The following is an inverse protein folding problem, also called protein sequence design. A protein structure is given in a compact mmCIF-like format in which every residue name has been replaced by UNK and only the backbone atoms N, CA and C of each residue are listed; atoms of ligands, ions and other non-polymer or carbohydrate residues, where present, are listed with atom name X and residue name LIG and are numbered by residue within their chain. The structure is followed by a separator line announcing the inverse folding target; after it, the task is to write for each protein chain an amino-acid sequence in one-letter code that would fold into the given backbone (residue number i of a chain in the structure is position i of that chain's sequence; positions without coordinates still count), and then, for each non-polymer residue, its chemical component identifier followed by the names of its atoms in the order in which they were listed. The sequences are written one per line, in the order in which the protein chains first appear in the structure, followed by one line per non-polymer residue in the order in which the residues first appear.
data_IF_431754030339
#
_entry.id   IF_431754030339
#
_cell.length_a   1.000
_cell.length_b   1.000
_cell.length_c   1.000
_cell.angle_alpha   90.00
_cell.angle_beta   90.00
_cell.angle_gamma   90.00
#
_symmetry.space_group_name_H-M   'P 1'
#
loop_
_entity.id
_entity.type
_entity.pdbx_description
1 polymer ?
#
# COMPACT_ATOMS: atom_id res chain seq x y z
N UNK A 1 21.94 -45.67 15.96
CA UNK A 1 22.95 -44.35 15.74
C UNK A 1 21.80 -43.83 14.65
N UNK A 2 20.90 -43.07 15.44
CA UNK A 2 19.85 -42.43 14.55
C UNK A 2 20.30 -41.06 13.72
N UNK A 3 19.91 -41.12 12.59
CA UNK A 3 19.32 -40.14 11.42
C UNK A 3 18.60 -38.98 12.06
N UNK A 4 18.32 -38.32 12.76
CA UNK A 4 17.38 -37.60 13.40
C UNK A 4 17.57 -36.54 13.22
N UNK A 5 19.06 -35.62 13.08
CA UNK A 5 19.44 -34.35 13.27
C UNK A 5 19.82 -33.82 11.99
N UNK A 6 19.58 -34.17 11.06
CA UNK A 6 20.50 -33.33 9.76
C UNK A 6 19.34 -32.70 9.21
N UNK A 7 17.97 -33.15 9.10
CA UNK A 7 16.70 -32.66 8.22
C UNK A 7 16.33 -31.28 9.12
N UNK A 8 16.41 -31.77 10.47
CA UNK A 8 15.44 -30.13 11.19
C UNK A 8 15.83 -28.89 10.99
N UNK A 9 17.94 -29.20 10.56
CA UNK A 9 18.64 -28.08 10.25
C UNK A 9 18.32 -27.43 9.56
N UNK A 10 17.98 -28.85 8.20
CA UNK A 10 18.02 -27.70 6.84
C UNK A 10 17.17 -27.16 6.34
N UNK A 11 15.69 -27.35 7.64
CA UNK A 11 14.69 -26.55 7.50
C UNK A 11 14.60 -25.60 8.35
N UNK A 12 15.66 -25.45 9.27
CA UNK A 12 15.76 -24.48 9.86
C UNK A 12 16.74 -23.46 9.79
N UNK A 13 17.95 -24.12 8.62
CA UNK A 13 18.67 -23.52 8.05
C UNK A 13 18.52 -22.45 6.76
N UNK A 14 17.15 -23.13 6.07
CA UNK A 14 16.05 -22.28 4.96
C UNK A 14 15.11 -21.02 5.91
N UNK A 15 15.12 -21.17 6.85
CA UNK A 15 13.99 -20.10 7.72
C UNK A 15 14.75 -19.01 8.44
N UNK A 16 16.33 -19.49 8.61
CA UNK A 16 17.47 -18.53 8.84
C UNK A 16 17.68 -17.23 7.56
N UNK A 17 17.06 -16.05 7.81
CA UNK A 17 17.37 -15.00 6.57
C UNK A 17 16.09 -14.59 5.99
N UNK A 18 14.69 -15.10 6.24
CA UNK A 18 13.76 -14.21 5.96
C UNK A 18 13.41 -12.88 6.14
N UNK A 19 14.50 -12.23 5.04
CA UNK A 19 14.20 -10.61 5.15
C UNK A 19 12.92 -9.90 4.65
N UNK A 20 12.48 -9.26 5.80
CA UNK A 20 10.86 -8.74 5.58
C UNK A 20 11.04 -7.42 5.33
N UNK A 21 10.12 -6.59 4.90
CA UNK A 21 10.22 -4.88 4.60
C UNK A 21 8.88 -4.36 4.43
N UNK A 22 8.70 -3.41 5.09
CA UNK A 22 7.56 -2.45 4.61
C UNK A 22 8.33 -1.52 3.50
N UNK A 23 7.41 -1.71 2.06
CA UNK A 23 7.65 -0.57 0.93
C UNK A 23 6.88 0.28 0.58
N UNK A 24 7.10 1.37 0.36
CA UNK A 24 6.28 2.98 -0.12
C UNK A 24 6.90 2.91 -1.21
N UNK A 25 6.29 3.74 -2.84
CA UNK A 25 6.73 4.63 -3.48
C UNK A 25 6.44 6.36 -3.78
N UNK A 26 7.85 6.87 -3.94
CA UNK A 26 7.77 7.95 -4.32
C UNK A 26 8.15 8.42 -5.47
N UNK A 27 7.69 9.63 -6.23
CA UNK A 27 7.93 9.90 -7.70
C UNK A 27 7.65 11.47 -7.68
N UNK A 28 8.69 12.20 -7.96
CA UNK A 28 8.11 13.80 -8.53
C UNK A 28 9.17 14.75 -7.01
N UNK A 29 8.89 15.64 -7.44
CA UNK A 29 9.35 16.98 -6.82
C UNK A 29 8.36 17.70 -5.31
N UNK A 30 7.05 16.98 -5.68
CA UNK A 30 5.91 17.63 -4.48
C UNK A 30 6.68 16.91 -3.13
N UNK A 31 5.16 17.37 -2.33
CA UNK A 31 5.27 17.50 -1.12
C UNK A 31 5.16 15.98 -0.46
N UNK A 32 4.86 15.14 -1.16
CA UNK A 32 4.49 13.66 -0.71
C UNK A 32 5.73 12.82 0.12
N UNK A 33 6.93 13.85 0.31
CA UNK A 33 8.07 12.83 0.66
C UNK A 33 7.70 13.02 2.58
N UNK A 34 6.76 14.42 2.57
CA UNK A 34 6.30 14.33 3.96
C UNK A 34 5.17 13.63 4.17
N UNK A 35 4.66 13.05 3.59
CA UNK A 35 3.63 11.53 3.97
C UNK A 35 4.45 10.11 4.17
N UNK A 36 5.62 9.94 3.46
CA UNK A 36 6.73 8.98 3.57
C UNK A 36 7.49 9.32 4.62
N UNK A 37 7.94 10.63 5.39
CA UNK A 37 8.14 10.70 6.87
C UNK A 37 7.75 10.37 7.39
N UNK A 38 6.15 10.64 7.27
CA UNK A 38 4.94 10.20 8.53
C UNK A 38 4.82 8.86 9.16
N UNK A 39 4.74 8.39 7.75
CA UNK A 39 4.90 7.09 7.56
C UNK A 39 6.06 5.98 8.44
N UNK A 40 7.14 6.53 8.28
CA UNK A 40 8.73 5.99 8.75
C UNK A 40 8.56 6.39 10.29
N UNK A 41 8.11 7.45 10.81
CA UNK A 41 7.20 7.84 12.17
C UNK A 41 6.36 6.82 12.70
N UNK A 42 5.67 7.05 11.63
CA UNK A 42 4.50 5.67 12.49
C UNK A 42 4.90 4.30 12.53
N UNK A 43 5.32 3.78 11.86
CA UNK A 43 6.46 2.40 11.81
C UNK A 43 7.11 2.43 13.13
N UNK A 44 7.82 3.34 12.99
CA UNK A 44 9.14 3.46 14.46
C UNK A 44 8.36 3.79 15.66
N UNK A 45 7.24 4.52 15.53
CA UNK A 45 6.06 4.57 17.13
C UNK A 45 5.84 3.43 17.59
N UNK A 46 4.79 2.75 16.69
CA UNK A 46 4.24 0.99 16.88
C UNK A 46 5.35 0.08 17.32
N UNK A 47 6.89 0.45 17.01
CA UNK A 47 7.77 -0.15 17.06
C UNK A 47 8.22 -1.15 16.44
N UNK A 48 7.42 -1.33 15.30
CA UNK A 48 7.81 -2.31 13.76
C UNK A 48 9.51 -2.81 13.84
N UNK A 49 9.23 -4.21 13.67
CA UNK A 49 10.19 -4.80 13.54
C UNK A 49 11.32 -4.86 12.15
N UNK A 50 10.42 -3.93 11.32
CA UNK A 50 10.72 -4.05 9.47
C UNK A 50 11.62 -2.86 8.96
N UNK A 51 12.25 -2.94 8.65
CA UNK A 51 12.87 -1.42 7.69
C UNK A 51 11.61 -1.16 6.81
N UNK A 52 11.75 0.48 6.37
CA UNK A 52 10.52 0.90 5.78
C UNK A 52 11.49 1.44 3.84
N UNK A 53 11.89 0.21 3.13
CA UNK A 53 12.17 0.62 1.69
C UNK A 53 11.31 1.87 1.14
N UNK A 54 12.08 2.89 0.69
CA UNK A 54 10.90 3.45 -0.52
C UNK A 54 11.65 3.37 -1.77
N UNK A 55 11.00 2.94 -2.79
CA UNK A 55 11.13 2.84 -4.10
C UNK A 55 10.80 4.49 -4.62
N UNK A 56 12.34 5.13 -5.40
CA UNK A 56 12.44 6.40 -5.77
C UNK A 56 12.10 6.01 -7.31
N UNK A 57 11.91 7.29 -7.77
CA UNK A 57 12.00 7.35 -9.30
C UNK A 57 12.81 8.15 -9.54
N UNK A 58 13.89 8.53 -10.87
CA UNK A 58 15.35 9.01 -10.80
C UNK A 58 14.77 10.64 -10.65
N UNK A 59 13.34 11.21 -10.73
CA UNK A 59 12.74 12.90 -10.65
C UNK A 59 12.43 12.73 -9.13
N UNK A 60 12.85 12.23 -8.50
CA UNK A 60 12.82 12.55 -6.89
C UNK A 60 13.87 13.27 -6.25
N UNK A 61 14.24 14.35 -5.65
CA UNK A 61 15.05 15.48 -5.60
C UNK A 61 16.07 14.49 -4.99
N UNK A 62 17.25 15.02 -4.90
CA UNK A 62 18.33 14.72 -3.99
C UNK A 62 17.74 14.79 -2.36
N UNK A 63 17.73 15.84 -2.43
CA UNK A 63 17.10 16.66 -1.00
C UNK A 63 15.50 15.87 -0.46
N UNK A 64 15.19 15.51 -1.39
CA UNK A 64 14.17 14.51 -0.79
C UNK A 64 14.81 12.93 -0.77
N UNK A 65 15.09 12.77 -0.90
CA UNK A 65 16.12 11.42 -0.55
C UNK A 65 16.84 11.42 0.36
N UNK A 66 17.61 12.53 0.83
CA UNK A 66 18.66 12.97 1.69
C UNK A 66 17.74 12.97 3.35
N UNK A 67 16.45 13.64 3.08
CA UNK A 67 15.56 13.85 4.20
C UNK A 67 14.90 12.21 4.31
N UNK A 68 14.78 11.45 3.53
CA UNK A 68 14.39 10.09 3.80
C UNK A 68 15.66 9.38 3.96
N UNK A 69 16.94 8.95 4.03
CA UNK A 69 17.53 8.24 4.42
C UNK A 69 18.06 9.00 6.04
N UNK A 70 17.83 10.40 6.13
CA UNK A 70 17.98 11.36 7.76
C UNK A 70 16.81 10.47 8.69
N UNK A 71 15.60 9.99 8.30
CA UNK A 71 14.68 9.46 8.63
C UNK A 71 14.99 7.92 8.38
N UNK A 72 15.69 7.05 8.53
CA UNK A 72 16.61 5.71 8.37
C UNK A 72 15.63 4.69 7.48
N UNK A 73 15.33 5.70 6.28
CA UNK A 73 14.48 4.59 5.08
C UNK A 73 15.33 4.25 4.19
N UNK A 74 15.34 2.99 3.86
CA UNK A 74 16.28 2.47 2.84
C UNK A 74 15.79 2.84 1.17
N UNK A 75 16.79 3.80 0.64
CA UNK A 75 15.94 4.48 -0.71
C UNK A 75 16.65 3.72 -1.97
N UNK A 76 15.62 3.20 -2.77
CA UNK A 76 16.36 2.46 -3.75
C UNK A 76 15.53 3.06 -5.38
N UNK A 77 16.34 3.52 -5.55
CA UNK A 77 15.95 3.89 -7.17
C UNK A 77 15.45 2.85 -8.03
N UNK A 78 14.39 3.63 -8.94
CA UNK A 78 14.06 1.80 -9.92
C UNK A 78 13.60 2.98 -11.29
N UNK A 79 13.42 2.13 -11.88
CA UNK A 79 13.47 2.23 -13.71
C UNK A 79 11.78 2.95 -13.58
N UNK A 80 11.22 4.02 -14.23
CA UNK A 80 9.62 4.19 -14.68
C UNK A 80 9.67 3.33 -15.57
N UNK A 81 7.69 3.14 -14.64
CA UNK A 81 7.21 2.13 -16.06
C UNK A 81 6.42 2.83 -17.05
N UNK A 82 6.12 2.70 -18.05
CA UNK A 82 5.30 3.38 -19.58
C UNK A 82 4.38 2.24 -19.95
N UNK A 83 3.37 2.52 -19.59
CA UNK A 83 2.09 1.49 -20.53
C UNK A 83 2.16 1.99 -21.67
N UNK A 84 2.05 1.19 -22.72
CA UNK A 84 1.76 1.46 -24.18
C UNK A 84 0.82 2.96 -24.53
N UNK A 85 1.48 4.02 -25.10
CA UNK A 85 1.04 5.43 -25.46
C UNK A 85 -0.84 5.21 -25.50
N UNK A 86 -1.54 5.57 -24.59
CA UNK A 86 -2.86 6.11 -24.62
C UNK A 86 -3.04 7.59 -23.92
N UNK A 87 -2.78 8.26 -24.32
CA UNK A 87 -3.27 10.06 -23.94
C UNK A 87 -4.38 10.46 -23.13
N UNK A 88 -5.34 9.47 -23.25
CA UNK A 88 -6.77 9.45 -22.49
C UNK A 88 -7.49 8.82 -21.81
N UNK A 89 -6.52 7.51 -21.70
CA UNK A 89 -7.48 6.62 -21.01
C UNK A 89 -7.22 6.53 -19.28
N UNK A 90 -6.97 7.54 -18.48
CA UNK A 90 -6.69 7.74 -17.41
C UNK A 90 -7.49 8.53 -16.45
N UNK A 91 -7.96 7.82 -15.09
CA UNK A 91 -9.09 8.75 -14.50
C UNK A 91 -8.12 10.23 -13.53
N UNK A 92 -6.96 9.86 -13.56
CA UNK A 92 -5.66 11.28 -13.41
C UNK A 92 -4.69 11.10 -14.03
N UNK A 93 -3.98 12.25 -14.45
CA UNK A 93 -2.93 12.33 -15.26
C UNK A 93 -1.49 11.40 -14.65
N UNK A 94 -1.46 11.72 -13.80
CA UNK A 94 -0.34 10.86 -12.96
C UNK A 94 -0.68 10.01 -12.22
N UNK A 95 -1.77 8.79 -12.77
CA UNK A 95 -1.47 7.62 -12.40
C UNK A 95 -1.02 6.40 -13.32
N UNK A 96 0.14 7.06 -14.53
CA UNK A 96 0.58 6.69 -15.57
C UNK A 96 2.05 6.12 -14.89
N UNK A 97 2.33 6.95 -13.57
CA UNK A 97 3.45 7.04 -12.96
C UNK A 97 3.22 5.99 -11.51
N UNK A 98 2.22 5.55 -11.28
CA UNK A 98 1.61 3.99 -10.48
C UNK A 98 2.35 2.96 -10.97
N UNK A 99 2.34 2.40 -12.00
CA UNK A 99 2.93 1.49 -12.77
C UNK A 99 4.06 1.34 -12.62
N UNK A 100 4.61 2.18 -11.73
CA UNK A 100 6.32 2.18 -11.69
C UNK A 100 6.65 1.10 -10.62
N UNK A 101 5.40 1.37 -9.23
CA UNK A 101 5.03 0.69 -8.21
C UNK A 101 5.34 -0.96 -8.68
N UNK A 102 5.53 -1.36 -9.84
CA UNK A 102 5.21 -3.11 -10.33
C UNK A 102 6.67 -3.24 -10.03
N UNK A 103 7.89 -2.35 -9.58
CA UNK A 103 9.01 -2.74 -9.90
C UNK A 103 9.59 -3.15 -8.27
N UNK A 104 8.83 -3.07 -7.66
CA UNK A 104 8.94 -3.51 -6.15
C UNK A 104 8.76 -4.97 -6.30
N UNK A 105 8.48 -5.81 -7.08
CA UNK A 105 8.30 -7.24 -7.85
C UNK A 105 9.62 -7.80 -7.84
N UNK A 106 10.55 -6.76 -8.18
CA UNK A 106 11.95 -7.23 -8.50
C UNK A 106 12.94 -6.90 -7.16
N UNK A 107 12.62 -6.51 -6.04
CA UNK A 107 13.25 -6.77 -4.70
C UNK A 107 13.66 -8.04 -4.30
N UNK A 108 14.09 -8.96 -4.49
CA UNK A 108 14.12 -10.27 -4.51
C UNK A 108 15.39 -10.29 -3.25
N UNK A 109 15.95 -9.69 -2.64
CA UNK A 109 16.41 -9.67 -1.11
C UNK A 109 15.42 -9.67 -0.50
N UNK A 110 13.87 -9.27 -0.33
CA UNK A 110 13.41 -9.61 0.45
C UNK A 110 12.17 -11.04 0.23
N UNK A 111 12.04 -11.39 0.82
CA UNK A 111 11.31 -12.79 0.74
C UNK A 111 9.60 -12.65 1.42
N UNK A 112 9.56 -10.96 1.61
CA UNK A 112 7.85 -11.18 1.97
C UNK A 112 7.81 -9.28 2.38
N UNK A 113 7.00 -8.52 1.81
CA UNK A 113 7.33 -7.13 1.56
C UNK A 113 5.21 -6.45 1.77
N UNK A 114 5.34 -6.09 2.52
CA UNK A 114 3.94 -5.03 2.81
C UNK A 114 4.33 -3.27 2.44
N UNK A 115 3.32 -3.43 1.28
CA UNK A 115 3.41 -1.92 0.01
C UNK A 115 2.40 -1.44 0.84
N UNK A 116 2.79 0.12 1.12
CA UNK A 116 2.11 1.12 1.73
C UNK A 116 2.24 2.55 0.95
N UNK A 117 1.21 2.65 0.40
CA UNK A 117 1.05 4.00 -0.18
C UNK A 117 1.89 5.69 0.59
N UNK A 118 2.54 6.21 0.04
CA UNK A 118 3.22 7.51 0.77
C UNK A 118 1.82 7.96 1.50
N UNK A 119 0.26 8.36 1.29
CA UNK A 119 -0.75 8.52 1.84
C UNK A 119 -1.41 7.58 2.97
N UNK A 120 -0.27 6.55 3.47
CA UNK A 120 -1.31 5.65 4.71
C UNK A 120 -0.08 6.14 5.71
N UNK A 121 -1.01 6.22 7.13
CA UNK A 121 -0.58 6.00 8.44
C UNK A 121 -0.60 4.64 9.08
N UNK A 122 0.47 4.73 9.95
CA UNK A 122 0.05 3.17 11.38
C UNK A 122 0.01 3.84 12.55
N UNK A 123 -0.93 3.35 12.69
CA UNK A 123 -1.22 3.89 14.59
C UNK A 123 -1.32 2.35 15.60
N UNK A 124 -0.93 1.49 15.03
CA UNK A 124 -0.84 0.47 15.58
C UNK A 124 -0.19 -0.75 15.08
N UNK A 125 1.09 -1.60 15.77
CA UNK A 125 1.76 -2.37 14.96
C UNK A 125 0.85 -3.40 14.14
N UNK A 126 1.80 -4.08 13.03
CA UNK A 126 1.49 -4.78 11.74
C UNK A 126 2.11 -5.50 11.58
N UNK A 127 3.06 -5.84 12.18
CA UNK A 127 3.89 -7.00 11.56
C UNK A 127 3.77 -8.20 11.69
N UNK A 128 2.36 -8.64 11.99
CA UNK A 128 1.62 -9.47 11.79
C UNK A 128 0.78 -10.28 10.17
N UNK A 129 1.14 -8.96 9.95
CA UNK A 129 0.74 -9.12 8.43
C UNK A 129 2.07 -9.80 7.47
N UNK A 130 3.06 -9.82 7.94
CA UNK A 130 4.06 -10.90 7.57
C UNK A 130 4.03 -12.16 7.54
N UNK A 131 3.35 -13.19 8.57
CA UNK A 131 2.49 -14.21 8.68
C UNK A 131 1.75 -14.53 7.96
N UNK A 132 1.08 -13.96 7.06
CA UNK A 132 -0.18 -14.35 6.28
C UNK A 132 0.52 -15.22 5.11
N UNK A 133 -0.52 -16.12 5.02
CA UNK A 133 -0.14 -16.92 4.05
C UNK A 133 0.76 -17.16 2.61
N UNK A 134 1.55 -17.63 2.75
CA UNK A 134 2.70 -17.12 1.37
C UNK A 134 1.36 -18.00 -0.10
N UNK A 135 2.18 -17.41 -1.41
CA UNK A 135 1.61 -18.13 -2.92
C UNK A 135 0.33 -17.34 -2.82
N UNK A 136 -0.13 -15.84 -1.94
CA UNK A 136 -1.32 -14.95 -2.32
C UNK A 136 -0.77 -13.54 -2.32
N UNK A 137 -1.41 -12.90 -3.02
CA UNK A 137 -1.67 -11.14 -2.50
C UNK A 137 -3.03 -11.06 -1.29
N UNK A 138 -1.85 -10.43 -0.65
CA UNK A 138 -3.54 -10.21 0.64
C UNK A 138 -3.69 -8.70 0.34
N UNK A 139 -5.17 -8.41 0.91
CA UNK A 139 -5.05 -6.51 0.88
C UNK A 139 -6.46 -6.37 0.73
N UNK A 140 -7.11 -5.01 1.62
CA UNK A 140 -7.76 -4.85 1.75
C UNK A 140 -9.23 -4.80 0.78
N UNK A 141 -10.28 -4.60 0.78
CA UNK A 141 -11.51 -5.11 -0.40
C UNK A 141 -11.57 -3.47 -0.42
N UNK A 142 -11.80 -2.83 -1.89
CA UNK A 142 -12.26 -1.47 -1.65
C UNK A 142 -13.64 -1.28 -1.84
N UNK A 143 -14.56 0.02 -1.46
CA UNK A 143 -15.70 0.33 -1.78
C UNK A 143 -15.51 1.10 -3.17
N UNK A 144 -16.98 0.84 -3.32
CA UNK A 144 -17.57 0.66 -4.63
C UNK A 144 -18.73 2.02 -4.68
N UNK A 145 -18.61 2.60 -3.17
CA UNK A 145 -19.44 3.31 -3.23
C UNK A 145 -19.12 4.66 -3.64
N UNK A 146 -18.23 5.35 -3.67
CA UNK A 146 -17.93 6.73 -4.12
C UNK A 146 -17.82 7.19 -5.55
N UNK A 147 -18.33 8.44 -5.36
CA UNK A 147 -18.72 8.85 -7.20
C UNK A 147 -17.38 8.55 -8.07
N UNK A 148 -16.31 8.46 -7.60
CA UNK A 148 -15.31 7.95 -8.93
C UNK A 148 -15.45 6.60 -9.30
N UNK A 149 -16.19 6.31 -9.19
CA UNK A 149 -16.60 4.31 -9.42
C UNK A 149 -18.16 4.87 -10.25
N UNK A 150 -18.58 5.70 -10.72
CA UNK A 150 -19.69 6.14 -11.39
C UNK A 150 -19.72 5.76 -12.48
N UNK A 151 -18.78 5.40 -13.16
CA UNK A 151 -18.76 4.85 -14.75
C UNK A 151 -19.10 3.65 -14.77
N UNK A 152 -18.62 2.99 -13.82
CA UNK A 152 -19.26 1.49 -13.52
C UNK A 152 -20.45 1.27 -13.42
N UNK A 153 -21.03 -0.19 -14.05
CA UNK A 153 -22.19 -0.45 -13.75
C UNK A 153 -22.65 -0.84 -12.55
N UNK A 154 -21.17 -1.36 -11.73
CA UNK A 154 -21.11 -1.88 -10.34
C UNK A 154 -22.10 -0.50 -9.34
N UNK A 155 -21.64 0.99 -9.34
CA UNK A 155 -22.05 2.07 -9.34
C UNK A 155 -23.81 2.03 -9.30
N UNK A 156 -24.27 2.02 -10.02
CA UNK A 156 -25.29 1.84 -10.81
C UNK A 156 -26.13 1.07 -10.45
N UNK A 157 -25.32 0.20 -10.00
CA UNK A 157 -26.57 -0.78 -9.50
C UNK A 157 -26.33 -1.07 -7.82
N UNK A 158 -25.90 -0.58 -7.41
CA UNK A 158 -25.71 -0.15 -5.72
C UNK A 158 -24.79 -1.07 -5.10
N UNK A 159 -23.70 -1.97 -5.56
CA UNK A 159 -23.06 -2.67 -5.41
C UNK A 159 -22.10 -2.13 -4.47
N UNK A 160 -21.69 -2.59 -3.32
CA UNK A 160 -20.51 -3.01 -2.54
C UNK A 160 -20.06 -3.84 -1.93
N UNK A 161 -18.68 -3.98 -1.75
CA UNK A 161 -18.13 -5.23 -1.33
C UNK A 161 -18.03 -4.73 0.21
N UNK A 162 -18.35 -3.88 1.06
CA UNK A 162 -18.48 -3.53 2.81
C UNK A 162 -20.05 -3.85 2.85
N UNK A 163 -21.22 -3.77 1.80
CA UNK A 163 -22.48 -4.00 2.28
C UNK A 163 -22.70 -4.97 1.18
N UNK A 164 -22.23 -6.50 1.11
CA UNK A 164 -22.72 -6.92 0.06
C UNK A 164 -24.13 -7.34 -0.62
N UNK A 165 -25.00 -7.57 0.56
CA UNK A 165 -26.37 -7.30 0.74
C UNK A 165 -27.38 -7.07 0.24
N UNK A 166 -26.80 -5.47 -0.49
CA UNK A 166 -27.38 -4.41 -1.21
C UNK A 166 -28.02 -4.66 -2.71
N UNK A 167 -27.25 -5.78 -2.93
CA UNK A 167 -27.70 -6.60 -4.03
C UNK A 167 -27.81 -7.96 -4.54
N UNK A 168 -28.98 -8.20 -4.72
CA UNK A 168 -29.18 -9.53 -4.73
C UNK A 168 -28.83 -10.23 -5.99
N UNK A 169 -28.01 -11.13 -6.50
CA UNK A 169 -27.58 -11.97 -7.58
C UNK A 169 -29.05 -12.96 -7.78
N UNK A 170 -29.04 -13.18 -8.59
CA UNK A 170 -29.69 -14.20 -9.36
C UNK A 170 -29.19 -15.31 -9.03
N UNK A 171 -29.24 -16.46 -8.46
CA UNK A 171 -28.33 -17.62 -8.76
C UNK A 171 -28.06 -18.35 -10.09
N UNK A 172 -28.85 -17.62 -10.74
CA UNK A 172 -28.69 -18.11 -12.27
C UNK A 172 -27.45 -17.34 -12.98
N UNK A 173 -27.27 -15.96 -12.48
CA UNK A 173 -25.74 -15.16 -12.49
C UNK A 173 -24.62 -15.24 -11.48
N UNK A 174 -25.10 -15.98 -10.73
CA UNK A 174 -23.85 -15.93 -9.44
C UNK A 174 -22.64 -16.73 -9.97
N UNK A 175 -22.46 -16.69 -11.32
CA UNK A 175 -20.99 -16.54 -12.35
C UNK A 175 -21.00 -14.98 -12.58
N UNK A 176 -21.85 -13.97 -12.85
CA UNK A 176 -22.02 -12.78 -12.85
C UNK A 176 -21.17 -11.40 -11.26
N UNK A 177 -20.63 -12.22 -10.50
CA UNK A 177 -21.03 -11.79 -9.38
C UNK A 177 -19.59 -10.86 -9.62
N UNK A 178 -19.09 -9.92 -9.48
CA UNK A 178 -17.52 -9.32 -9.38
C UNK A 178 -16.30 -9.82 -8.78
N UNK A 179 -15.02 -10.66 -8.82
CA UNK A 179 -14.39 -10.82 -8.13
C UNK A 179 -14.13 -9.95 -7.20
N UNK A 180 -13.75 -10.28 -6.05
CA UNK A 180 -13.01 -9.38 -5.11
C UNK A 180 -11.73 -8.62 -5.39
N UNK A 181 -11.92 -7.45 -5.26
CA UNK A 181 -11.62 -6.02 -5.81
C UNK A 181 -10.92 -5.45 -4.11
N UNK A 182 -9.41 -5.50 -4.20
CA UNK A 182 -8.81 -4.57 -2.89
C UNK A 182 -8.10 -3.21 -3.25
N UNK A 183 -8.08 -2.44 -2.33
CA UNK A 183 -7.46 -1.31 -2.64
C UNK A 183 -6.05 -1.34 -2.53
N UNK A 184 -5.52 -0.73 -4.21
CA UNK A 184 -3.75 -0.84 -4.31
C UNK A 184 -2.71 -0.09 -3.29
N UNK A 185 -3.59 0.66 -1.88
CA UNK A 185 -2.53 1.76 -1.54
C UNK A 185 -2.17 0.58 0.13
N UNK A 186 -2.52 -0.48 0.08
CA UNK A 186 -2.25 -1.36 1.02
C UNK A 186 -2.42 -2.77 0.46
N UNK A 187 -1.02 -3.82 0.18
CA UNK A 187 -1.06 -5.25 -0.21
C UNK A 187 0.34 -5.71 0.58
N UNK A 188 0.08 -6.97 0.57
CA UNK A 188 1.16 -7.75 1.04
C UNK A 188 1.69 -8.98 -0.11
N UNK A 189 2.37 -8.96 -0.21
CA UNK A 189 3.37 -9.65 -1.61
C UNK A 189 4.37 -10.39 -1.53
N UNK A 190 4.85 -11.02 -1.64
CA UNK A 190 6.25 -11.91 -2.27
C UNK A 190 6.97 -11.47 -3.49
N UNK A 191 8.04 -10.50 -3.09
CA UNK A 191 8.88 -10.28 -4.17
C UNK A 191 9.65 -11.50 -5.26
N UNK A 192 9.36 -11.98 -6.57
CA UNK A 192 9.85 -12.55 -7.24
C UNK A 192 9.55 -11.93 -8.79
N UNK A 193 10.92 -12.63 -9.62
CA UNK A 193 11.75 -12.26 -10.45
C UNK A 193 10.85 -13.05 -11.68
N UNK A 194 9.92 -13.87 -11.76
CA UNK A 194 8.99 -14.29 -12.32
C UNK A 194 7.92 -13.86 -12.56
N UNK A 195 7.28 -13.59 -11.73
CA UNK A 195 6.21 -12.51 -11.70
C UNK A 195 6.51 -11.01 -11.70
N UNK A 196 7.27 -10.53 -11.35
CA UNK A 196 7.67 -9.17 -11.99
C UNK A 196 8.01 -9.03 -13.32
N UNK A 197 8.09 -10.05 -14.06
CA UNK A 197 8.78 -9.84 -15.54
C UNK A 197 7.15 -10.38 -16.23
N UNK A 198 6.59 -10.94 -16.12
CA UNK A 198 5.15 -11.39 -16.27
C UNK A 198 3.83 -10.09 -16.18
N UNK A 199 4.40 -9.34 -14.90
CA UNK A 199 3.94 -8.20 -14.45
C UNK A 199 3.91 -7.31 -15.62
N UNK A 200 5.43 -6.96 -16.13
CA UNK A 200 5.53 -6.18 -17.33
C UNK A 200 4.89 -6.31 -18.40
N UNK A 201 5.18 -8.03 -18.91
CA UNK A 201 4.80 -8.54 -20.11
C UNK A 201 3.48 -8.08 -20.18
N UNK A 202 2.73 -8.80 -19.55
CA UNK A 202 1.10 -8.07 -18.95
C UNK A 202 0.80 -6.94 -19.24
N UNK A 203 1.38 -5.85 -18.63
CA UNK A 203 0.99 -4.43 -18.67
C UNK A 203 1.28 -4.08 -20.18
N UNK A 204 1.89 -4.47 -21.04
CA UNK A 204 2.15 -4.40 -22.77
C UNK A 204 1.27 -4.36 -23.14
N UNK A 205 -0.03 -5.71 -23.02
CA UNK A 205 -0.84 -6.06 -23.84
C UNK A 205 -2.41 -5.64 -22.82
N UNK A 206 -2.42 -5.10 -21.74
CA UNK A 206 -3.19 -4.72 -20.93
C UNK A 206 -3.93 -3.03 -21.86
N UNK A 207 -4.88 -3.14 -21.90
CA UNK A 207 -5.71 -1.82 -22.16
C UNK A 207 -5.88 -0.88 -20.73
N UNK A 208 -5.49 0.54 -20.86
CA UNK A 208 -4.87 1.31 -19.41
C UNK A 208 -6.54 1.37 -19.32
N UNK A 209 -7.09 1.19 -17.82
CA UNK A 209 -8.04 1.55 -17.35
C UNK A 209 -7.49 2.38 -15.84
N UNK A 210 -9.30 2.98 -15.48
CA UNK A 210 -9.22 4.31 -15.19
C UNK A 210 -8.61 4.72 -13.71
N UNK A 211 -8.52 3.49 -12.80
CA UNK A 211 -7.38 3.33 -11.79
C UNK A 211 -5.81 2.54 -11.85
N UNK A 212 -5.41 2.62 -12.98
CA UNK A 212 -4.43 2.39 -13.29
C UNK A 212 -3.94 1.29 -12.74
N UNK A 213 -2.59 0.98 -11.55
CA UNK A 213 -2.36 0.12 -11.15
C UNK A 213 -2.81 -0.70 -10.49
N UNK A 214 -4.01 -0.10 -9.58
CA UNK A 214 -5.29 -0.68 -9.13
C UNK A 214 -6.37 -1.43 -9.84
N UNK A 215 -6.32 -1.69 -10.70
CA UNK A 215 -6.93 -2.12 -12.08
C UNK A 215 -6.63 -3.33 -12.47
N UNK A 216 -5.11 -3.00 -12.51
CA UNK A 216 -4.07 -3.70 -13.04
C UNK A 216 -3.58 -4.81 -12.40
N UNK A 217 -3.61 -4.97 -11.29
CA UNK A 217 -3.18 -5.63 -10.02
C UNK A 217 -4.29 -6.09 -9.34
N UNK A 218 -5.75 -5.62 -9.52
CA UNK A 218 -6.43 -6.59 -9.34
C UNK A 218 -7.01 -7.79 -10.42
N UNK A 219 -6.70 -7.63 -12.11
CA UNK A 219 -6.66 -7.95 -12.72
C UNK A 219 -5.74 -8.95 -12.94
N UNK A 220 -4.59 -8.89 -12.75
CA UNK A 220 -3.52 -9.73 -12.29
C UNK A 220 -3.29 -11.06 -11.55
N UNK A 221 -3.76 -9.93 -10.10
CA UNK A 221 -3.66 -11.13 -9.04
C UNK A 221 -5.23 -11.85 -8.83
N UNK A 222 -6.29 -11.79 -9.61
CA UNK A 222 -7.77 -11.73 -9.65
C UNK A 222 -7.67 -13.62 -8.71
N UNK A 223 -6.73 -14.33 -8.92
CA UNK A 223 -6.88 -15.87 -8.96
C UNK A 223 -6.04 -16.15 -7.39
N UNK A 224 -5.38 -15.38 -7.21
CA UNK A 224 -4.31 -15.66 -5.83
C UNK A 224 -4.40 -14.51 -4.92
N UNK A 225 -5.67 -13.57 -4.81
CA UNK A 225 -6.30 -12.60 -4.01
C UNK A 225 -6.99 -13.04 -2.79
N UNK A 226 -6.08 -12.57 -1.44
CA UNK A 226 -6.96 -12.64 -0.01
C UNK A 226 -7.39 -11.56 0.60
N UNK A 227 -8.82 -11.57 0.79
CA UNK A 227 -9.15 -10.46 1.61
C UNK A 227 -8.31 -10.06 3.01
N UNK A 228 -8.10 -8.88 3.55
CA UNK A 228 -7.73 -8.90 5.12
C UNK A 228 -8.45 -7.93 5.46
N UNK A 229 -8.98 -7.61 6.91
CA UNK A 229 -9.16 -6.76 7.39
C UNK A 229 -9.67 -5.50 7.60
N UNK A 230 -9.99 -4.76 7.09
CA UNK A 230 -10.31 -3.05 6.93
C UNK A 230 -9.43 -2.40 7.99
N UNK A 231 -9.36 -2.84 9.05
CA UNK A 231 -8.34 -2.23 10.00
C UNK A 231 -7.43 -1.76 9.93
N UNK A 232 -6.42 -2.64 8.86
CA UNK A 232 -4.90 -2.74 8.44
C UNK A 232 -5.42 -1.84 7.25
N UNK A 233 -6.16 -0.80 6.58
CA UNK A 233 -6.47 -0.24 5.69
C UNK A 233 -7.58 0.72 5.36
N UNK A 234 -7.70 1.16 6.23
CA UNK A 234 -9.32 2.56 6.40
C UNK A 234 -9.10 3.31 5.70
N UNK A 235 -9.44 3.45 4.15
CA UNK A 235 -9.95 4.38 3.76
C UNK A 235 -10.85 5.37 4.07
N UNK A 236 -10.60 6.50 4.24
CA UNK A 236 -11.50 7.48 4.74
C UNK A 236 -12.85 7.90 4.60
N UNK A 237 -13.16 7.63 3.40
CA UNK A 237 -14.50 7.54 2.90
C UNK A 237 -15.56 5.96 3.39
N UNK A 238 -14.85 5.58 3.82
CA UNK A 238 -15.67 4.53 4.66
C UNK A 238 -16.59 5.16 5.97
N UNK A 239 -15.92 6.06 6.39
CA UNK A 239 -16.52 6.93 8.08
C UNK A 239 -17.62 7.43 7.22
N UNK A 240 -18.08 7.84 6.21
CA UNK A 240 -19.49 8.48 5.96
C UNK A 240 -19.95 7.25 4.45
N UNK A 241 -19.40 6.58 3.68
CA UNK A 241 -20.34 5.44 2.98
C UNK A 241 -20.39 4.49 4.05
N UNK A 242 -20.13 4.04 4.94
CA UNK A 242 -20.61 2.47 5.76
C UNK A 242 -19.89 3.43 7.67
N UNK A 243 -20.49 4.34 7.78
CA UNK A 243 -20.46 4.18 9.22
C UNK A 243 -20.80 3.49 10.62
N UNK A 244 -21.55 2.60 10.25
CA UNK A 244 -21.53 0.96 11.14
C UNK A 244 -21.08 0.11 10.63
N UNK A 245 -19.70 0.23 9.78
CA UNK A 245 -18.83 -0.89 9.38
C UNK A 245 -17.49 -0.63 9.94
N UNK A 246 -17.56 0.94 10.69
CA UNK A 246 -15.79 0.97 11.32
C UNK A 246 -15.78 1.38 12.91
N UNK A 247 -15.46 0.31 13.04
CA UNK A 247 -14.60 1.01 15.15
C UNK A 247 -13.24 1.28 14.90
N UNK A 248 -13.41 2.58 14.95
CA UNK A 248 -12.61 3.36 14.96
C UNK A 248 -11.25 2.98 15.77
N UNK A 249 -11.53 2.55 17.27
CA UNK A 249 -10.46 2.18 18.34
C UNK A 249 -9.95 0.76 17.35
N UNK A 250 -10.29 0.21 16.95
CA UNK A 250 -9.79 -1.16 16.27
C UNK A 250 -9.23 -0.97 15.24
N UNK A 251 -8.98 0.66 14.47
CA UNK A 251 -8.31 0.64 13.46
C UNK A 251 -7.04 0.70 13.58
N UNK A 252 -5.92 -0.06 12.76
CA UNK A 252 -4.30 0.19 13.09
C UNK A 252 -3.85 1.06 12.13
N UNK A 253 -4.69 0.88 10.82
CA UNK A 253 -3.54 1.54 9.44
C UNK A 253 -4.92 2.46 9.10
N UNK A 254 -4.46 4.04 9.08
CA UNK A 254 -5.45 4.70 7.96
C UNK A 254 -4.96 5.43 6.95
N UNK A 255 -5.62 5.34 5.53
CA UNK A 255 -5.07 5.87 4.00
C UNK A 255 -6.08 6.76 3.64
N UNK A 256 -5.28 8.38 3.26
CA UNK A 256 -5.67 9.67 3.46
C UNK A 256 -6.25 9.37 2.09
N UNK A 257 -6.21 8.93 1.38
CA UNK A 257 -7.10 8.77 -0.11
C UNK A 257 -7.38 9.96 -0.51
N UNK A 258 -8.79 10.18 -0.32
CA UNK A 258 -9.87 10.63 -0.55
C UNK A 258 -8.98 12.52 -0.32
N UNK A 259 -9.81 13.11 -1.74
CA UNK A 259 -9.28 14.78 -1.95
C UNK A 259 -9.82 15.83 -0.53
N UNK A 260 -8.99 16.77 -0.50
CA UNK A 260 -8.59 17.55 0.95
C UNK A 260 -8.00 16.46 2.09
N UNK A 261 -7.88 15.08 2.17
CA UNK A 261 -7.68 14.15 3.54
C UNK A 261 -6.06 14.42 3.64
N UNK A 262 -5.13 14.48 2.43
CA UNK A 262 -4.09 14.56 2.83
C UNK A 262 -3.53 15.41 3.98
N UNK A 263 -2.77 14.94 4.89
CA UNK A 263 -2.67 15.09 6.42
C UNK A 263 -1.89 17.12 6.34
N UNK A 264 -0.96 16.68 5.35
CA UNK A 264 0.13 18.24 4.95
C UNK A 264 -0.55 19.34 3.82
N UNK A 265 -1.89 18.97 3.54
CA UNK A 265 -2.59 19.66 2.75
C UNK A 265 -4.02 20.03 3.22
N UNK A 266 -4.14 19.75 4.42
CA UNK A 266 -5.48 20.09 4.95
C UNK A 266 -6.15 20.76 5.42
N UNK A 267 -6.70 21.53 4.54
CA UNK A 267 -7.47 22.68 4.79
C UNK A 267 -9.18 22.25 5.77
N UNK A 268 -9.55 21.45 5.72
CA UNK A 268 -11.02 21.30 6.13
C UNK A 268 -12.34 21.93 5.27
N UNK A 269 -11.87 22.32 3.90
CA UNK A 269 -12.37 22.91 2.68
C UNK A 269 -13.05 21.93 1.96
N UNK A 270 -12.39 20.92 1.53
CA UNK A 270 -13.02 19.51 1.10
C UNK A 270 -14.24 18.94 1.45
N UNK A 271 -15.05 18.20 0.70
CA UNK A 271 -16.43 17.49 1.10
C UNK A 271 -16.02 16.41 1.70
N UNK A 272 -16.83 16.10 3.15
CA UNK A 272 -16.32 15.30 4.70
C UNK A 272 -15.23 15.43 5.55
N UNK A 273 -14.35 16.54 4.71
CA UNK A 273 -13.32 16.95 5.85
C UNK A 273 -13.64 17.76 6.94
N UNK A 274 -14.89 18.34 7.11
CA UNK A 274 -15.62 19.31 8.09
C UNK A 274 -15.73 17.94 9.48
N UNK A 275 -15.98 17.03 9.16
CA UNK A 275 -16.36 15.52 10.52
C UNK A 275 -15.20 15.63 11.62
N UNK A 276 -15.94 15.88 12.65
CA UNK A 276 -14.71 15.97 13.60
C UNK A 276 -13.74 14.17 13.94
N UNK A 277 -14.52 12.88 13.54
CA UNK A 277 -13.42 12.05 13.11
C UNK A 277 -12.49 12.59 12.14
N UNK A 278 -12.66 13.12 10.78
CA UNK A 278 -11.35 13.03 9.81
C UNK A 278 -10.49 14.03 10.84
N UNK A 279 -11.02 15.25 11.05
CA UNK A 279 -9.97 15.99 11.98
C UNK A 279 -8.97 15.54 13.12
N UNK A 280 -9.57 14.82 13.79
CA UNK A 280 -8.89 13.65 14.93
C UNK A 280 -7.86 12.75 14.25
N UNK A 281 -8.46 12.34 13.23
CA UNK A 281 -7.14 11.83 12.47
C UNK A 281 -6.02 12.35 12.06
N UNK A 282 -6.59 13.32 11.34
CA UNK A 282 -5.69 14.48 10.93
C UNK A 282 -4.57 14.88 12.35
N UNK A 283 -5.11 15.31 13.33
CA UNK A 283 -4.22 15.67 14.82
C UNK A 283 -3.51 14.59 14.59
N UNK A 284 -4.01 13.04 14.81
CA UNK A 284 -3.26 11.79 15.18
C UNK A 284 -2.32 11.98 14.32
N UNK A 285 -2.51 12.28 13.08
CA UNK A 285 -0.84 12.15 11.72
C UNK A 285 0.13 13.08 11.77
N UNK A 286 -0.51 14.50 12.47
CA UNK A 286 0.33 15.77 13.26
C UNK A 286 1.18 15.76 14.32
N UNK A 287 0.57 14.51 15.26
CA UNK A 287 1.39 14.31 16.71
C UNK A 287 2.50 12.99 16.33
N UNK A 288 2.18 12.36 15.21
CA UNK A 288 3.11 11.72 15.04
C UNK A 288 4.24 12.30 14.37
N UNK A 289 4.35 13.09 13.70
CA UNK A 289 5.04 13.45 12.35
C UNK A 289 5.73 15.02 13.17
N UNK A 290 5.17 15.47 13.98
CA UNK A 290 6.23 16.79 14.78
C UNK A 290 6.81 15.91 15.65
N UNK A 291 6.04 14.90 16.60
CA UNK A 291 7.51 14.05 17.83
C UNK A 291 8.69 13.92 16.96
N UNK A 292 9.53 14.99 17.31
CA UNK A 292 11.19 14.88 17.22
C UNK A 292 11.79 13.08 18.24
N UNK A 293 10.48 13.09 18.57
CA UNK A 293 11.50 11.63 20.10
C UNK A 293 11.47 10.35 18.94
N UNK A 294 10.29 10.47 18.05
CA UNK A 294 10.00 9.75 16.48
C UNK A 294 11.26 9.54 15.68
N UNK A 295 12.45 10.75 15.86
CA UNK A 295 13.15 11.31 14.74
C UNK A 295 13.96 9.75 14.95
N UNK A 296 14.61 9.83 13.59
CA UNK A 296 15.86 8.18 13.26
C UNK A 296 17.02 8.47 13.96
N UNK A 297 17.42 7.93 14.72
CA UNK A 297 18.67 8.54 15.23
C UNK A 297 19.75 7.23 15.82
N UNK A 298 20.63 7.48 14.44
CA UNK A 298 21.84 6.37 14.32
C UNK A 298 22.52 6.02 15.38
N UNK A 299 22.28 4.08 15.90
CA UNK A 299 22.76 4.12 17.18
C UNK A 299 24.35 3.67 16.45
N UNK A 300 25.01 3.31 15.42
CA UNK A 300 25.68 2.51 15.02
C UNK A 300 26.46 3.30 13.22
N UNK A 301 27.55 3.38 13.25
CA UNK A 301 27.36 3.64 11.43
C UNK A 301 27.33 2.53 10.76
N UNK A 302 27.07 1.56 11.44
CA UNK A 302 26.00 0.17 9.82
C UNK A 302 25.01 0.76 10.51
N UNK A 303 23.71 1.02 10.60
CA UNK A 303 22.95 1.70 10.50
C UNK A 303 22.30 2.73 9.67
N UNK A 304 23.14 3.89 9.12
CA UNK A 304 23.91 4.50 8.24
C UNK A 304 23.90 3.73 6.90
N UNK A 305 25.01 2.87 6.60
CA UNK A 305 25.35 2.12 5.58
C UNK A 305 24.00 0.92 5.36
N UNK A 306 23.11 0.53 5.74
CA UNK A 306 22.14 -0.37 5.60
C UNK A 306 20.59 0.74 4.91
N UNK A 307 20.91 2.15 5.48
CA UNK A 307 20.12 3.06 4.24
C UNK A 307 20.67 3.61 3.26
N UNK A 308 21.74 2.93 2.82
CA UNK A 308 22.10 2.93 1.23
C UNK A 308 22.44 1.60 0.68
N UNK A 309 21.07 1.54 -0.01
CA UNK A 309 20.95 0.37 -0.93
C UNK A 309 22.23 0.27 -2.10
N UNK A 310 23.12 -0.71 -2.14
CA UNK A 310 23.83 -1.16 -3.43
C UNK A 310 22.57 -1.03 -4.79
#
# INVERSE_FOLDING_TARGET
MTPETHVDMIHASEKAHKKRAYVTFLAGNGDYVKGVVGLAKGLRKVKSAYPLVVATLPDVPAEHREILRSQGCVVREIEPVHPPDTQDAYARAYYVINYSKLRIWNFEEYNKMVYLDGDIQVFDNIDDLFDLEDGYVHGVLSCFCEKIWSYTPLYSIGYCQYCPEKVVWPAEMESARPPPYFNAGMFVFEPNRSTYESLLHTLQITPPTPFAEQDFLNMFFEKVFKPVSPVYNLILSVLWRHPGNVDLERVKVVHYCPPGAKPWRYTGEEPNMEREDVKMLIRKWWDIYNDESLDFKPTNPADLEATLSK
#
